data_IF_962475215453
#
_entry.id   IF_962475215453
#
_cell.length_a   1.000
_cell.length_b   1.000
_cell.length_c   1.000
_cell.angle_alpha   90.00
_cell.angle_beta   90.00
_cell.angle_gamma   90.00
#
_symmetry.space_group_name_H-M   'P 1'
#
loop_
_entity.id
_entity.type
_entity.pdbx_description
1 polymer ?
#
# COMPACT_ATOMS: atom_id res chain seq x y z
N UNK A 1 -0.28 57.48 -1.96
CA UNK A 1 0.19 56.22 -2.65
C UNK A 1 0.56 55.23 -1.22
N UNK A 2 0.11 55.28 0.12
CA UNK A 2 0.52 54.11 0.87
C UNK A 2 -0.27 53.33 2.01
N UNK A 3 -1.27 52.81 1.03
CA UNK A 3 -2.36 51.91 1.61
C UNK A 3 -2.20 50.55 0.26
N UNK A 4 -1.89 50.35 -1.20
CA UNK A 4 -2.02 49.34 -1.58
C UNK A 4 -0.44 49.37 -1.53
N UNK A 5 0.45 49.80 -1.11
CA UNK A 5 2.20 49.00 -0.67
C UNK A 5 2.42 48.70 0.48
N UNK A 6 1.66 48.82 1.10
CA UNK A 6 1.28 47.87 2.64
C UNK A 6 0.45 46.69 2.71
N UNK A 7 -0.47 46.81 2.20
CA UNK A 7 -1.64 45.55 1.36
C UNK A 7 -0.54 44.26 0.58
N UNK A 8 0.29 45.00 -0.28
CA UNK A 8 0.91 44.25 -0.92
C UNK A 8 2.68 43.56 -0.35
N UNK A 9 2.88 44.29 0.66
CA UNK A 9 3.90 43.62 1.52
C UNK A 9 3.22 42.49 2.46
N UNK A 10 1.98 42.69 2.39
CA UNK A 10 1.63 40.81 3.43
C UNK A 10 1.39 40.19 2.57
N UNK A 11 0.81 40.21 1.00
CA UNK A 11 0.67 39.34 0.56
C UNK A 11 1.45 38.51 0.09
N UNK A 12 2.48 38.53 -0.52
CA UNK A 12 3.62 37.79 -0.47
C UNK A 12 3.91 36.95 0.60
N UNK A 13 4.48 38.00 1.57
CA UNK A 13 4.58 36.80 2.85
C UNK A 13 3.74 36.27 2.85
N UNK A 14 2.35 36.13 3.19
CA UNK A 14 1.35 34.91 3.49
C UNK A 14 1.93 34.18 2.26
N UNK A 15 2.01 34.43 1.05
CA UNK A 15 2.30 32.95 0.29
C UNK A 15 3.47 32.20 0.08
N UNK A 16 4.18 33.02 0.49
CA UNK A 16 5.87 32.64 0.89
C UNK A 16 5.70 31.39 2.22
N UNK A 17 4.50 32.11 3.50
CA UNK A 17 4.58 31.13 4.24
C UNK A 17 3.54 30.04 3.82
N UNK A 18 2.39 30.16 3.52
CA UNK A 18 1.68 28.78 2.19
C UNK A 18 2.40 28.11 2.08
N UNK A 19 3.79 28.11 1.17
CA UNK A 19 4.19 27.54 0.40
C UNK A 19 5.20 26.41 1.22
N UNK A 20 5.80 27.60 2.78
CA UNK A 20 6.63 26.60 3.10
C UNK A 20 5.60 25.60 4.08
N UNK A 21 4.62 25.80 4.47
CA UNK A 21 3.99 24.81 5.29
C UNK A 21 3.67 23.77 4.53
N UNK A 22 2.91 24.10 3.36
CA UNK A 22 2.34 22.89 2.69
C UNK A 22 4.05 22.27 1.93
N UNK A 23 5.16 22.52 1.44
CA UNK A 23 6.44 22.20 1.67
C UNK A 23 6.89 21.03 2.64
N UNK A 24 6.29 21.34 4.10
CA UNK A 24 6.54 20.75 5.19
C UNK A 24 5.78 19.40 5.13
N UNK A 25 4.32 19.52 5.18
CA UNK A 25 3.14 18.55 5.07
C UNK A 25 3.64 17.69 4.20
N UNK A 26 3.79 17.98 3.07
CA UNK A 26 4.18 16.70 1.97
C UNK A 26 5.44 16.14 2.14
N UNK A 27 6.74 16.83 2.89
CA UNK A 27 7.30 16.08 3.22
C UNK A 27 7.12 15.22 4.44
N UNK A 28 6.76 15.43 4.95
CA UNK A 28 5.82 14.41 6.22
C UNK A 28 5.09 13.33 5.61
N UNK A 29 4.44 13.89 4.37
CA UNK A 29 3.25 12.48 3.85
C UNK A 29 3.96 11.35 3.18
N UNK A 30 5.17 12.50 2.39
CA UNK A 30 5.95 11.33 1.47
C UNK A 30 6.85 10.58 2.83
N UNK A 31 7.58 10.98 3.62
CA UNK A 31 7.98 10.00 4.53
C UNK A 31 7.33 8.80 5.09
N UNK A 32 6.43 9.44 5.37
CA UNK A 32 5.22 8.27 5.97
C UNK A 32 4.80 7.04 5.13
N UNK A 33 4.29 7.81 3.88
CA UNK A 33 3.88 7.01 2.69
C UNK A 33 4.85 5.77 2.47
N UNK A 34 6.18 6.15 1.83
CA UNK A 34 7.12 5.51 1.52
C UNK A 34 7.45 4.84 2.82
N UNK A 35 7.89 5.03 4.78
CA UNK A 35 7.93 4.21 5.06
C UNK A 35 6.20 3.04 5.18
N UNK A 36 5.26 3.40 5.03
CA UNK A 36 3.65 2.49 5.27
C UNK A 36 3.96 1.15 3.87
N UNK A 37 4.94 1.68 2.94
CA UNK A 37 4.68 1.17 1.54
C UNK A 37 5.90 -0.09 1.71
N UNK A 38 6.91 0.18 2.11
CA UNK A 38 8.08 -0.23 2.42
C UNK A 38 8.08 -1.96 3.30
N UNK A 39 8.12 -3.10 2.52
CA UNK A 39 8.28 -4.14 3.23
C UNK A 39 9.16 -4.15 4.35
N UNK A 40 10.50 -3.63 4.22
CA UNK A 40 11.18 -3.77 5.21
C UNK A 40 11.46 -3.35 6.64
N UNK A 41 10.28 -1.98 6.26
CA UNK A 41 9.81 -1.25 7.72
C UNK A 41 8.67 -1.66 8.53
N UNK A 42 8.35 -3.07 8.03
CA UNK A 42 7.10 -3.75 8.52
C UNK A 42 7.51 -4.46 9.77
N UNK A 43 8.76 -5.12 9.34
CA UNK A 43 8.93 -5.88 10.52
C UNK A 43 10.35 -4.87 11.97
N UNK A 44 10.59 -4.13 11.39
CA UNK A 44 11.32 -3.11 12.08
C UNK A 44 9.83 -2.42 12.99
N UNK A 45 8.65 -1.78 12.77
CA UNK A 45 8.08 -1.40 13.07
C UNK A 45 7.04 -1.79 14.57
N UNK A 46 6.58 -3.27 13.77
CA UNK A 46 5.26 -3.05 14.77
C UNK A 46 4.02 -2.78 14.87
N UNK A 47 3.86 -2.60 15.80
CA UNK A 47 2.56 -1.88 16.44
C UNK A 47 2.73 -0.43 15.65
N UNK A 48 4.03 0.27 16.02
CA UNK A 48 4.27 1.34 15.70
C UNK A 48 4.09 1.91 14.37
N UNK A 49 3.74 0.68 13.43
CA UNK A 49 2.89 0.94 12.41
C UNK A 49 1.66 1.64 12.14
N UNK A 50 1.20 1.09 12.99
CA UNK A 50 -0.61 1.66 12.91
C UNK A 50 -0.46 3.11 13.25
N UNK A 51 0.16 3.61 14.62
CA UNK A 51 0.32 4.90 14.76
C UNK A 51 0.98 5.74 13.61
N UNK A 52 1.48 4.88 13.13
CA UNK A 52 2.45 5.93 11.67
C UNK A 52 1.15 5.98 10.53
N UNK A 53 0.16 5.06 10.64
CA UNK A 53 -0.80 5.34 9.91
C UNK A 53 -1.79 6.09 10.07
N UNK A 54 -2.02 6.52 11.26
CA UNK A 54 -2.68 6.70 12.07
C UNK A 54 -2.43 9.26 11.41
N UNK A 55 -0.78 8.79 12.30
CA UNK A 55 -0.48 10.09 11.71
C UNK A 55 -0.91 10.50 10.00
N UNK A 56 -0.42 9.55 9.45
CA UNK A 56 -0.19 9.88 8.05
C UNK A 56 -1.59 10.18 7.62
N UNK A 57 -3.02 9.61 8.04
CA UNK A 57 -4.44 9.83 7.64
C UNK A 57 -4.16 11.32 8.05
N UNK A 58 -3.91 11.77 9.80
CA UNK A 58 -4.32 13.26 10.68
C UNK A 58 -3.77 13.75 9.19
N UNK A 59 -2.40 14.27 9.22
CA UNK A 59 -1.71 14.61 7.97
C UNK A 59 -2.41 15.14 6.38
N UNK A 60 -2.73 13.95 6.75
CA UNK A 60 -2.98 13.60 4.72
C UNK A 60 -4.49 14.95 4.81
N UNK A 61 -5.66 14.06 6.02
CA UNK A 61 -6.97 15.30 6.20
C UNK A 61 -6.09 16.86 6.12
N UNK A 62 -5.57 17.01 6.98
CA UNK A 62 -4.53 18.68 7.53
C UNK A 62 -4.58 19.05 6.44
N UNK A 63 -3.95 18.28 5.24
CA UNK A 63 -3.43 18.98 4.19
C UNK A 63 -4.04 19.76 3.10
N UNK A 64 -5.33 19.06 3.49
CA UNK A 64 -6.53 20.60 2.81
C UNK A 64 -6.52 22.11 3.39
N UNK A 65 -6.19 22.23 4.25
CA UNK A 65 -6.56 22.98 5.02
C UNK A 65 -5.59 24.29 4.10
N UNK A 66 -4.01 24.11 3.62
CA UNK A 66 -2.95 25.05 3.00
C UNK A 66 -3.94 24.87 1.27
N UNK A 67 -4.57 24.29 0.96
CA UNK A 67 -5.44 24.04 -0.34
C UNK A 67 -6.35 25.32 -0.78
N UNK A 68 -7.23 25.26 0.85
CA UNK A 68 -8.34 26.25 0.94
C UNK A 68 -7.80 27.51 1.40
N UNK A 69 -6.70 27.84 2.12
CA UNK A 69 -6.07 28.97 2.13
C UNK A 69 -5.42 29.50 0.78
N UNK A 70 -4.64 28.90 0.00
CA UNK A 70 -4.63 29.40 -1.40
C UNK A 70 -5.70 29.59 -2.01
N UNK A 71 -7.21 28.66 -2.09
CA UNK A 71 -8.05 28.73 -2.82
C UNK A 71 -8.55 30.54 -2.79
N UNK A 72 -8.82 30.92 -1.48
CA UNK A 72 -9.17 32.50 -0.82
C UNK A 72 -8.03 33.30 -1.68
N UNK A 73 -7.02 33.05 -1.67
CA UNK A 73 -5.87 34.01 -2.04
C UNK A 73 -5.74 34.19 -3.51
N UNK A 74 -6.42 32.99 -4.04
CA UNK A 74 -6.20 32.60 -6.00
C UNK A 74 -6.06 34.10 -6.69
N UNK A 75 -7.52 34.49 -6.40
CA UNK A 75 -7.61 35.70 -7.21
C UNK A 75 -6.87 36.77 -7.85
N UNK A 76 -5.86 37.08 -6.61
CA UNK A 76 -5.25 38.02 -6.41
C UNK A 76 -3.73 37.14 -7.06
N UNK A 77 -3.45 36.27 -6.52
CA UNK A 77 -2.11 35.29 -7.26
C UNK A 77 -2.23 35.31 -8.50
N UNK A 78 -3.34 34.97 -9.13
CA UNK A 78 -3.61 34.53 -10.63
C UNK A 78 -3.17 35.86 -11.90
N UNK A 79 -4.04 37.11 -10.66
CA UNK A 79 -3.83 38.29 -11.72
C UNK A 79 -1.98 38.97 -12.14
N UNK A 80 -1.24 38.56 -10.78
CA UNK A 80 0.18 38.41 -10.63
C UNK A 80 0.51 37.49 -11.95
N UNK A 81 0.01 36.15 -12.01
CA UNK A 81 0.77 35.39 -13.11
C UNK A 81 0.00 35.61 -14.25
N UNK A 82 -0.39 36.69 -14.80
CA UNK A 82 -1.19 36.71 -16.17
C UNK A 82 -0.43 36.78 -17.49
N UNK A 83 1.15 37.20 -17.56
CA UNK A 83 2.05 37.17 -18.42
C UNK A 83 3.22 36.02 -18.26
N UNK A 84 3.14 35.03 -17.41
CA UNK A 84 3.40 33.85 -17.21
C UNK A 84 3.12 32.60 -16.88
N UNK A 85 2.93 31.87 -18.34
CA UNK A 85 2.06 31.10 -18.29
C UNK A 85 2.82 29.56 -17.59
N UNK A 86 3.96 29.07 -17.91
CA UNK A 86 4.55 28.47 -17.34
C UNK A 86 4.46 28.26 -15.53
N UNK A 87 4.42 29.16 -14.86
CA UNK A 87 4.31 29.34 -13.85
C UNK A 87 2.74 29.24 -13.16
N UNK A 88 1.62 29.91 -14.31
CA UNK A 88 0.22 29.41 -14.02
C UNK A 88 -0.11 27.52 -14.31
N UNK A 89 0.68 27.14 -15.10
CA UNK A 89 0.28 25.68 -15.43
C UNK A 89 1.13 24.84 -14.59
N UNK A 90 2.16 24.94 -13.73
CA UNK A 90 2.81 24.50 -12.48
C UNK A 90 1.95 24.88 -11.15
N UNK A 91 1.46 25.62 -11.07
CA UNK A 91 0.57 25.92 -9.91
C UNK A 91 -1.09 24.93 -10.09
N UNK A 92 -1.61 24.89 -11.73
CA UNK A 92 -2.59 24.02 -11.82
C UNK A 92 -2.21 22.08 -11.40
N UNK A 93 -0.83 22.07 -12.06
CA UNK A 93 -0.05 20.72 -11.61
C UNK A 93 0.05 20.56 -10.22
N UNK A 94 0.50 21.54 -9.28
CA UNK A 94 0.60 21.00 -7.79
C UNK A 94 -0.91 21.46 -7.12
N UNK A 95 -1.50 22.23 -7.64
CA UNK A 95 -3.82 21.73 -7.03
C UNK A 95 -3.54 20.74 -7.39
N UNK A 96 -3.47 19.91 -8.36
CA UNK A 96 -4.13 19.07 -9.19
C UNK A 96 -3.17 17.43 -8.23
N UNK A 97 -2.16 17.45 -8.11
CA UNK A 97 -1.52 16.98 -7.40
C UNK A 97 -2.27 16.29 -6.09
N UNK A 98 -2.39 17.63 -5.41
CA UNK A 98 -2.48 17.78 -4.17
C UNK A 98 -4.13 17.39 -3.44
N UNK A 99 -4.73 18.09 -4.24
CA UNK A 99 -6.35 17.12 -4.61
C UNK A 99 -6.16 15.92 -4.94
N UNK A 100 -5.68 15.37 -5.91
CA UNK A 100 -5.61 13.84 -5.89
C UNK A 100 -4.97 13.26 -4.89
N UNK A 101 -4.28 13.60 -4.43
CA UNK A 101 -3.88 12.64 -3.07
C UNK A 101 -5.01 13.15 -1.99
N UNK A 102 -4.95 14.06 -2.03
CA UNK A 102 -6.56 14.18 -0.43
C UNK A 102 -7.84 13.22 -0.97
N UNK A 103 -7.80 13.68 -2.22
CA UNK A 103 -9.59 12.25 -3.15
C UNK A 103 -8.61 11.07 -2.32
N UNK A 104 -8.20 10.26 -3.46
CA UNK A 104 -8.00 9.26 -3.04
C UNK A 104 -7.19 9.14 -1.68
N UNK A 105 -6.75 9.49 -0.75
CA UNK A 105 -6.31 9.18 0.43
C UNK A 105 -7.50 8.73 1.27
N UNK A 106 -8.82 10.50 1.15
CA UNK A 106 -10.04 9.85 1.55
C UNK A 106 -10.80 8.67 1.53
N UNK A 107 -10.53 8.34 -0.24
CA UNK A 107 -11.71 7.08 -0.52
C UNK A 107 -10.71 5.87 0.49
N UNK A 108 -9.00 5.75 0.46
CA UNK A 108 -8.51 4.42 1.10
C UNK A 108 -9.10 4.85 2.55
N UNK A 109 -9.13 6.19 3.23
CA UNK A 109 -9.69 5.76 4.70
C UNK A 109 -10.72 5.70 4.19
N UNK A 110 -11.67 5.81 3.60
CA UNK A 110 -13.37 5.69 3.94
C UNK A 110 -13.67 4.40 3.05
N UNK A 111 -12.81 3.08 2.54
CA UNK A 111 -12.88 1.80 2.10
C UNK A 111 -13.91 1.15 1.80
N UNK A 112 -14.70 1.30 3.68
CA UNK A 112 -15.69 0.41 3.90
C UNK A 112 -16.80 1.14 3.37
N UNK A 113 -17.02 2.11 3.35
CA UNK A 113 -17.98 3.44 2.55
C UNK A 113 -18.38 3.40 1.30
N UNK A 114 -16.77 3.65 0.43
CA UNK A 114 -17.38 3.42 -1.12
C UNK A 114 -17.04 2.36 -1.59
N UNK A 115 -16.67 1.08 -1.04
CA UNK A 115 -16.95 -0.16 -1.73
C UNK A 115 -15.46 -0.26 -2.41
N UNK A 116 -15.18 -1.57 -2.67
CA UNK A 116 -13.44 -1.66 -3.02
C UNK A 116 -13.29 -1.44 -4.53
N UNK A 117 -14.32 -1.10 -5.87
CA UNK A 117 -13.80 -0.86 -7.04
C UNK A 117 -13.07 0.70 -6.94
N UNK A 118 -14.19 1.55 -6.14
CA UNK A 118 -13.48 3.11 -5.61
C UNK A 118 -11.96 2.71 -4.78
N UNK A 119 -12.27 2.06 -4.15
CA UNK A 119 -10.71 1.60 -2.78
C UNK A 119 -9.64 1.48 -3.89
N UNK A 120 -9.23 0.23 -4.87
CA UNK A 120 -8.73 0.18 -5.93
C UNK A 120 -8.50 0.92 -6.65
N UNK A 121 -9.04 1.77 -7.01
CA UNK A 121 -9.10 2.62 -8.27
C UNK A 121 -7.77 3.87 -7.95
N UNK A 122 -8.73 4.36 -6.04
CA UNK A 122 -7.75 4.93 -5.54
C UNK A 122 -6.54 4.53 -4.39
N UNK A 123 -6.44 3.41 -4.75
CA UNK A 123 -4.57 2.88 -4.24
C UNK A 123 -4.17 3.24 -5.38
N UNK A 124 -4.68 2.99 -6.79
CA UNK A 124 -3.24 3.33 -8.06
C UNK A 124 -3.57 4.38 -7.94
N UNK A 125 -4.49 5.07 -7.78
CA UNK A 125 -4.39 6.54 -8.32
C UNK A 125 -3.28 7.71 -7.25
N UNK A 126 -3.83 6.97 -6.14
CA UNK A 126 -2.48 7.63 -5.11
C UNK A 126 -1.17 7.28 -4.56
N UNK A 127 -1.10 5.64 -5.46
CA UNK A 127 0.31 5.00 -5.35
C UNK A 127 0.75 5.81 -6.77
N UNK A 128 0.03 6.15 -7.91
CA UNK A 128 0.54 6.86 -9.08
C UNK A 128 1.21 8.56 -8.72
N UNK A 129 -0.21 8.92 -7.97
CA UNK A 129 0.23 10.63 -8.07
C UNK A 129 1.42 10.74 -6.96
N UNK A 130 1.89 9.52 -5.88
CA UNK A 130 3.47 9.38 -5.31
C UNK A 130 4.38 8.86 -6.22
N UNK A 131 4.46 8.32 -7.26
CA UNK A 131 5.48 8.29 -8.34
C UNK A 131 5.81 9.19 -9.29
N UNK A 132 4.81 10.14 -9.41
CA UNK A 132 4.57 10.99 -10.52
C UNK A 132 5.28 12.22 -9.97
N UNK A 133 4.03 12.58 -8.47
CA UNK A 133 4.44 14.06 -7.82
C UNK A 133 5.51 14.11 -6.89
N UNK A 134 5.46 12.95 -6.49
CA UNK A 134 6.99 13.61 -5.41
C UNK A 134 8.29 13.65 -6.17
N UNK A 135 8.41 13.05 -6.89
CA UNK A 135 9.80 13.58 -7.76
C UNK A 135 9.63 14.70 -8.86
N UNK A 136 8.24 15.51 -8.82
CA UNK A 136 7.96 16.42 -9.60
C UNK A 136 8.34 17.64 -8.69
N UNK A 137 7.41 17.66 -7.45
CA UNK A 137 7.73 18.41 -6.40
C UNK A 137 8.84 18.57 -5.91
N UNK A 138 9.81 17.64 -5.75
CA UNK A 138 11.26 18.02 -5.31
C UNK A 138 11.78 18.68 -6.51
N UNK A 139 11.97 17.57 -7.88
CA UNK A 139 12.42 18.65 -8.71
C UNK A 139 11.82 20.42 -8.68
N UNK A 140 10.74 20.46 -8.75
CA UNK A 140 10.12 22.27 -8.30
C UNK A 140 10.94 22.72 -7.21
N UNK A 141 11.10 21.87 -6.14
CA UNK A 141 11.50 22.95 -4.80
C UNK A 141 13.02 23.08 -4.60
N UNK A 142 13.57 22.13 -5.46
CA UNK A 142 15.12 22.54 -5.88
C UNK A 142 15.50 23.11 -6.56
N UNK A 143 14.63 23.55 -8.23
CA UNK A 143 14.83 24.64 -9.47
C UNK A 143 14.29 25.76 -8.46
N UNK A 144 13.77 26.12 -7.46
CA UNK A 144 12.97 27.06 -6.72
C UNK A 144 13.97 27.81 -5.39
N UNK A 145 14.62 26.99 -4.69
CA UNK A 145 15.62 27.17 -4.07
C UNK A 145 17.37 27.80 -4.71
N UNK A 146 17.22 26.93 -5.84
CA UNK A 146 18.15 27.64 -6.31
C UNK A 146 18.13 29.29 -6.77
N UNK A 147 16.81 29.70 -7.23
CA UNK A 147 16.35 30.93 -7.49
C UNK A 147 16.48 32.10 -6.07
N UNK A 148 17.07 31.35 -4.98
CA UNK A 148 16.57 32.33 -3.88
C UNK A 148 18.48 32.51 -3.54
N UNK A 149 19.23 32.01 -4.05
CA UNK A 149 20.36 32.05 -4.43
C UNK A 149 21.29 32.67 -5.18
N UNK A 150 20.70 33.70 -6.21
CA UNK A 150 21.14 34.73 -6.70
C UNK A 150 21.09 35.68 -6.90
N UNK A 151 21.55 36.56 -5.88
CA UNK A 151 21.21 38.07 -5.79
C UNK A 151 20.67 38.75 -6.46
N UNK A 152 21.61 38.99 -8.14
CA UNK A 152 21.24 40.03 -9.09
C UNK A 152 19.62 39.40 -10.12
N UNK A 153 18.91 38.63 -9.43
CA UNK A 153 17.92 38.80 -9.66
C UNK A 153 16.98 39.01 -9.39
N UNK A 154 17.03 39.92 -8.05
CA UNK A 154 16.19 40.81 -7.73
C UNK A 154 15.91 41.89 -8.35
N UNK A 155 14.85 41.55 -9.13
CA UNK A 155 13.89 43.35 -9.86
C UNK A 155 13.74 44.05 -8.62
N UNK A 156 14.49 44.48 -7.70
CA UNK A 156 14.32 45.98 -7.40
C UNK A 156 15.39 46.80 -7.54
N UNK A 157 15.87 47.34 -8.49
CA UNK A 157 16.87 48.85 -8.20
C UNK A 157 16.47 49.46 -7.19
N UNK A 158 17.06 49.50 -6.27
CA UNK A 158 16.91 50.67 -5.21
C UNK A 158 17.88 51.74 -5.68
N UNK A 159 16.92 52.99 -5.56
CA UNK A 159 16.97 54.18 -6.15
C UNK A 159 18.12 55.05 -5.24
N UNK A 160 18.48 54.56 -4.49
CA UNK A 160 19.54 55.28 -3.99
C UNK A 160 21.04 55.10 -4.07
N UNK A 161 21.23 54.85 -5.23
CA UNK A 161 23.11 54.92 -5.60
C UNK A 161 22.91 55.68 -7.25
N UNK A 162 21.89 56.47 -7.25
CA UNK A 162 22.30 57.38 -8.77
C UNK A 162 22.76 58.68 -7.76
N UNK A 163 23.29 58.74 -7.21
CA UNK A 163 24.14 60.40 -7.03
C UNK A 163 25.57 60.13 -6.18
N UNK A 164 26.61 60.73 -6.99
CA UNK A 164 27.97 61.11 -6.39
C UNK A 164 29.32 60.51 -7.06
N UNK A 165 30.08 60.97 -7.73
CA UNK A 165 31.49 60.68 -7.73
C UNK A 165 31.96 60.43 -8.80
N UNK A 166 31.98 61.30 -10.31
CA UNK A 166 33.19 61.83 -10.98
C UNK A 166 34.83 61.76 -10.46
N UNK A 167 35.45 61.17 -10.58
CA UNK A 167 36.74 61.58 -10.45
C UNK A 167 37.62 60.50 -11.50
N UNK A 168 38.30 61.25 -11.96
CA UNK A 168 39.40 60.89 -13.32
C UNK A 168 40.90 60.26 -12.67
N UNK A 169 40.92 59.41 -13.12
CA UNK A 169 42.50 58.94 -13.15
C UNK A 169 43.20 57.78 -13.94
N UNK A 170 44.11 57.97 -14.68
CA UNK A 170 44.33 57.00 -15.82
C UNK A 170 45.67 56.17 -15.34
N UNK A 171 45.39 54.79 -15.31
CA UNK A 171 47.11 54.20 -15.62
C UNK A 171 47.50 53.17 -14.56
N UNK A 172 47.39 51.60 -15.17
CA UNK A 172 47.78 50.71 -15.37
C UNK A 172 47.25 49.35 -16.12
N UNK A 173 48.04 49.01 -16.86
CA UNK A 173 47.71 48.28 -17.90
C UNK A 173 48.30 47.05 -16.84
N UNK A 174 47.68 46.38 -16.07
CA UNK A 174 48.00 45.07 -15.60
C UNK A 174 47.88 43.58 -16.14
N UNK A 175 48.89 42.92 -16.92
CA UNK A 175 48.37 41.83 -17.65
C UNK A 175 47.34 40.72 -17.68
N UNK A 176 46.72 40.30 -18.80
CA UNK A 176 45.54 39.69 -17.96
C UNK A 176 46.47 38.15 -17.58
N UNK A 177 46.28 37.66 -15.93
CA UNK A 177 46.25 36.03 -16.13
C UNK A 177 45.48 35.15 -17.02
N UNK A 178 46.10 34.28 -17.70
CA UNK A 178 45.14 33.32 -18.70
C UNK A 178 43.71 32.64 -17.60
N UNK A 179 43.14 32.43 -18.55
CA UNK A 179 41.43 31.95 -18.67
C UNK A 179 42.37 30.36 -18.28
N UNK A 180 42.14 30.00 -16.83
CA UNK A 180 42.33 28.49 -16.98
C UNK A 180 40.85 27.54 -17.31
N UNK A 181 41.47 26.58 -17.16
CA UNK A 181 40.57 25.39 -18.23
C UNK A 181 39.15 25.15 -17.41
N UNK A 182 38.14 25.76 -18.08
CA UNK A 182 37.09 25.91 -17.66
C UNK A 182 36.57 23.98 -17.29
N UNK A 183 36.31 23.81 -15.81
CA UNK A 183 35.78 22.49 -16.03
C UNK A 183 34.17 22.20 -16.46
N UNK A 184 34.61 21.08 -17.71
CA UNK A 184 33.47 20.39 -18.40
C UNK A 184 32.60 20.27 -17.27
N UNK A 185 32.18 19.66 -16.31
CA UNK A 185 31.56 19.75 -14.95
C UNK A 185 31.52 20.27 -14.26
N UNK A 186 31.08 20.97 -13.33
CA UNK A 186 31.43 21.73 -11.97
C UNK A 186 31.13 20.43 -11.26
N UNK A 187 31.68 20.25 -9.61
CA UNK A 187 31.68 19.15 -8.53
C UNK A 187 29.79 19.71 -8.56
N UNK A 188 29.03 20.28 -8.42
CA UNK A 188 27.67 20.57 -8.16
C UNK A 188 27.02 19.60 -9.35
N UNK A 189 27.51 19.61 -10.66
CA UNK A 189 26.80 18.88 -11.77
C UNK A 189 27.18 17.43 -11.17
N UNK A 190 27.78 17.36 -10.78
CA UNK A 190 28.49 15.82 -10.78
C UNK A 190 27.54 15.37 -9.32
N UNK A 191 27.74 16.59 -8.27
CA UNK A 191 26.63 16.08 -7.16
C UNK A 191 24.98 15.80 -7.49
N UNK A 192 24.53 16.10 -8.47
CA UNK A 192 23.24 16.40 -8.90
C UNK A 192 22.99 15.08 -10.08
N UNK A 193 23.94 14.55 -10.71
CA UNK A 193 23.88 13.47 -11.49
C UNK A 193 24.09 12.16 -10.97
N UNK A 194 24.88 12.52 -9.57
CA UNK A 194 25.02 11.24 -8.70
C UNK A 194 24.20 10.99 -7.94
N UNK A 195 23.23 11.96 -7.64
CA UNK A 195 22.03 12.01 -6.60
C UNK A 195 20.61 11.53 -7.14
N UNK A 196 20.72 12.37 -8.39
CA UNK A 196 19.74 11.53 -9.79
C UNK A 196 19.91 10.00 -9.78
N UNK A 197 20.97 9.72 -10.56
CA UNK A 197 21.84 8.01 -10.58
C UNK A 197 21.28 6.91 -9.39
N UNK A 198 21.51 7.70 -8.41
CA UNK A 198 21.12 6.85 -7.02
C UNK A 198 19.83 6.76 -6.52
N UNK A 199 19.21 7.84 -6.83
CA UNK A 199 17.55 7.49 -6.43
C UNK A 199 17.05 7.02 -7.68
N UNK A 200 17.04 7.43 -8.93
CA UNK A 200 16.57 6.27 -10.07
C UNK A 200 17.61 4.84 -10.22
N UNK A 201 18.50 4.54 -9.18
CA UNK A 201 18.71 2.78 -9.06
C UNK A 201 17.91 2.50 -7.87
N UNK A 202 17.83 2.95 -7.20
CA UNK A 202 17.73 2.61 -5.88
C UNK A 202 15.54 2.70 -6.00
N UNK A 203 15.26 3.23 -6.76
CA UNK A 203 13.65 3.46 -6.81
C UNK A 203 13.01 3.18 -7.88
N UNK A 204 14.19 3.08 -9.15
CA UNK A 204 13.37 2.46 -9.93
C UNK A 204 13.18 1.23 -10.44
N UNK A 205 13.79 0.42 -10.04
CA UNK A 205 13.68 -0.85 -10.43
C UNK A 205 12.12 -1.70 -9.65
N UNK A 206 12.33 -0.98 -8.18
CA UNK A 206 10.75 -0.67 -7.35
C UNK A 206 9.48 -0.56 -8.07
N UNK A 207 9.61 0.80 -8.56
CA UNK A 207 8.65 1.60 -9.29
C UNK A 207 8.57 0.86 -10.71
N UNK A 208 9.64 0.50 -11.36
CA UNK A 208 9.26 -0.72 -12.90
C UNK A 208 8.31 -1.75 -12.22
N UNK A 209 8.50 -2.37 -11.06
CA UNK A 209 8.04 -3.42 -10.23
C UNK A 209 6.38 -3.33 -9.91
N UNK A 210 6.29 -2.14 -9.22
CA UNK A 210 5.29 -1.53 -9.05
C UNK A 210 4.13 -1.16 -9.98
N UNK A 211 4.79 -0.78 -11.22
CA UNK A 211 3.96 -0.18 -12.79
C UNK A 211 3.42 -1.65 -13.48
N UNK A 212 4.86 -3.02 -13.14
CA UNK A 212 4.49 -3.89 -14.09
C UNK A 212 3.24 -4.67 -13.05
N UNK A 213 3.18 -4.61 -11.96
CA UNK A 213 2.50 -5.09 -10.95
C UNK A 213 0.96 -4.35 -11.20
N UNK A 214 1.02 -3.03 -11.35
CA UNK A 214 -0.54 -2.12 -11.42
C UNK A 214 -1.09 -1.98 -12.38
N UNK A 215 -0.20 -1.49 -13.83
CA UNK A 215 -0.73 -1.97 -15.20
C UNK A 215 -0.63 -2.81 -15.58
N UNK A 216 0.52 -3.68 -14.82
CA UNK A 216 0.21 -5.58 -15.89
C UNK A 216 -1.05 -6.10 -14.42
N UNK A 217 -1.61 -4.98 -13.53
CA UNK A 217 -2.99 -5.79 -13.17
C UNK A 217 -4.26 -5.27 -13.76
N UNK A 218 -4.14 -4.44 -14.87
CA UNK A 218 -5.04 -4.48 -15.95
C UNK A 218 -5.41 -5.85 -16.94
N UNK A 219 -4.01 -6.70 -16.91
CA UNK A 219 -4.27 -8.16 -17.72
C UNK A 219 -2.96 -8.88 -16.57
N UNK A 220 -3.30 -9.00 -15.37
CA UNK A 220 -2.26 -9.92 -14.81
C UNK A 220 -2.09 -9.68 -13.82
N UNK A 221 -3.37 -9.78 -12.63
CA UNK A 221 -3.63 -10.79 -12.24
C UNK A 221 -3.68 -12.09 -12.89
N UNK A 222 -2.93 -12.87 -13.27
CA UNK A 222 -3.16 -13.84 -14.05
C UNK A 222 -4.53 -14.96 -13.52
N UNK A 223 -5.48 -14.39 -14.59
CA UNK A 223 -6.91 -15.65 -14.40
C UNK A 223 -6.39 -16.71 -13.12
N UNK A 224 -7.61 -17.20 -12.98
CA UNK A 224 -7.00 -18.40 -12.13
C UNK A 224 -6.23 -19.51 -12.97
N UNK A 225 -6.93 -19.55 -14.25
CA UNK A 225 -6.56 -20.30 -14.84
C UNK A 225 -4.73 -20.21 -15.05
N UNK A 226 -4.05 -19.39 -15.20
CA UNK A 226 -2.74 -18.92 -15.02
C UNK A 226 -1.79 -18.94 -14.11
N UNK A 227 -2.59 -19.07 -13.05
CA UNK A 227 -2.02 -19.44 -11.33
C UNK A 227 -2.34 -20.71 -11.32
N UNK A 228 -2.94 -21.67 -11.78
CA UNK A 228 -3.46 -22.97 -11.35
C UNK A 228 -2.00 -23.85 -12.34
N UNK A 229 -2.39 -23.09 -13.92
CA UNK A 229 -1.15 -23.81 -14.79
C UNK A 229 0.55 -23.36 -13.86
N UNK A 230 0.47 -22.72 -12.79
CA UNK A 230 1.73 -22.48 -12.96
C UNK A 230 1.92 -23.60 -11.01
N UNK A 231 1.40 -23.78 -10.60
CA UNK A 231 0.59 -24.53 -9.34
C UNK A 231 1.93 -25.70 -8.97
N UNK A 232 2.49 -25.20 -7.82
CA UNK A 232 4.17 -26.70 -7.72
C UNK A 232 2.96 -27.94 -6.54
N UNK A 233 1.64 -27.83 -6.37
CA UNK A 233 1.70 -28.85 -6.11
C UNK A 233 1.16 -30.19 -6.63
N UNK A 234 1.94 -30.84 -6.27
CA UNK A 234 1.44 -32.36 -7.19
C UNK A 234 1.04 -33.69 -6.17
N UNK A 235 -0.59 -33.42 -5.99
CA UNK A 235 -1.65 -33.59 -4.54
C UNK A 235 -2.23 -34.67 -5.71
N UNK A 236 -2.26 -36.55 -5.78
CA UNK A 236 -2.89 -37.44 -6.36
C UNK A 236 -3.86 -37.73 -5.09
N UNK A 237 -5.28 -38.29 -5.39
CA UNK A 237 -5.98 -38.16 -6.57
C UNK A 237 -6.27 -36.11 -6.13
N UNK A 238 -6.71 -35.53 -7.63
CA UNK A 238 -7.53 -34.59 -7.57
C UNK A 238 -8.38 -34.45 -6.95
N UNK A 239 -8.81 -33.28 -6.09
CA UNK A 239 -10.22 -32.77 -5.31
C UNK A 239 -11.02 -33.10 -6.82
N UNK A 240 -11.89 -33.57 -6.49
CA UNK A 240 -12.94 -33.66 -8.06
C UNK A 240 -14.18 -32.95 -7.37
N UNK A 241 -14.79 -31.61 -8.10
CA UNK A 241 -15.62 -30.66 -7.79
C UNK A 241 -17.16 -30.66 -7.15
N UNK A 242 -17.96 -30.60 -6.63
CA UNK A 242 -19.31 -30.98 -6.44
C UNK A 242 -20.27 -30.16 -7.60
N UNK A 243 -21.54 -30.44 -8.40
CA UNK A 243 -22.03 -30.49 -8.95
C UNK A 243 -22.30 -28.89 -8.86
N UNK A 244 -22.57 -28.21 -7.80
CA UNK A 244 -22.90 -26.90 -7.38
C UNK A 244 -21.42 -25.98 -7.25
N UNK A 245 -20.44 -26.61 -7.53
CA UNK A 245 -18.84 -26.09 -7.79
C UNK A 245 -18.50 -26.03 -9.61
N UNK A 246 -18.81 -26.72 -10.16
CA UNK A 246 -18.58 -26.65 -11.52
C UNK A 246 -19.10 -25.58 -12.15
N UNK A 247 -20.07 -25.04 -11.80
CA UNK A 247 -20.58 -23.99 -12.42
C UNK A 247 -20.88 -23.30 -11.04
N UNK A 248 -19.71 -22.16 -10.77
CA UNK A 248 -19.85 -21.03 -9.63
C UNK A 248 -21.30 -20.73 -9.22
N UNK A 249 -21.63 -21.03 -7.84
CA UNK A 249 -23.39 -20.78 -7.66
C UNK A 249 -23.32 -19.25 -7.43
N UNK A 250 -22.03 -18.52 -7.08
CA UNK A 250 -22.20 -17.17 -6.98
C UNK A 250 -21.70 -16.13 -8.25
N UNK A 251 -22.02 -16.69 -9.37
CA UNK A 251 -21.54 -16.53 -10.87
C UNK A 251 -19.72 -16.57 -10.96
N UNK A 252 -19.20 -16.63 -10.34
CA UNK A 252 -17.72 -16.76 -9.91
C UNK A 252 -17.41 -15.32 -9.37
N UNK A 253 -16.05 -15.95 -8.98
CA UNK A 253 -15.29 -14.87 -8.20
C UNK A 253 -15.07 -12.95 -9.41
N UNK A 254 -15.63 -12.45 -8.50
CA UNK A 254 -15.27 -10.89 -9.06
C UNK A 254 -14.39 -9.95 -8.13
N UNK A 255 -13.33 -10.15 -8.97
CA UNK A 255 -12.37 -8.66 -8.45
C UNK A 255 -11.29 -9.82 -8.72
N UNK A 256 -9.68 -9.11 -8.21
CA UNK A 256 -8.59 -9.94 -8.45
C UNK A 256 -7.76 -10.22 -6.84
N UNK A 257 -7.78 -11.52 -6.54
CA UNK A 257 -6.68 -12.00 -5.35
C UNK A 257 -5.69 -11.00 -5.74
N UNK A 258 -4.88 -10.34 -4.32
CA UNK A 258 -3.86 -10.08 -4.68
C UNK A 258 -2.82 -10.91 -3.72
N UNK A 259 -1.80 -11.53 -3.70
CA UNK A 259 -0.86 -12.89 -3.25
C UNK A 259 -0.37 -12.01 -1.81
N UNK A 260 -0.38 -12.23 -0.71
CA UNK A 260 0.63 -11.70 0.15
C UNK A 260 1.02 -12.82 0.70
N UNK A 261 2.21 -13.27 1.28
CA UNK A 261 3.12 -13.95 1.71
C UNK A 261 4.27 -13.71 3.03
N UNK A 262 4.08 -14.19 4.13
CA UNK A 262 5.16 -14.30 4.95
C UNK A 262 6.58 -15.07 4.88
N UNK A 263 6.94 -15.84 3.94
CA UNK A 263 7.52 -16.18 3.47
C UNK A 263 7.35 -16.78 2.04
N UNK A 264 8.62 -17.66 1.23
CA UNK A 264 8.44 -18.47 0.11
C UNK A 264 7.18 -19.12 -0.02
N UNK A 265 6.72 -19.75 -1.07
CA UNK A 265 5.84 -20.04 -1.25
C UNK A 265 5.56 -21.62 -0.78
N UNK A 266 5.29 -22.31 -0.38
CA UNK A 266 6.06 -24.07 0.26
C UNK A 266 4.77 -24.78 -1.28
N UNK A 267 5.09 -25.89 -1.41
CA UNK A 267 5.29 -27.31 -2.73
C UNK A 267 4.75 -28.24 -1.62
N UNK A 268 3.64 -28.85 -1.81
CA UNK A 268 2.90 -30.05 -1.58
C UNK A 268 2.88 -31.52 -2.49
N UNK A 269 3.24 -32.24 -2.08
CA UNK A 269 2.90 -33.97 -2.47
C UNK A 269 2.20 -34.75 -1.42
N UNK A 270 2.25 -36.23 -1.91
CA UNK A 270 1.48 -37.23 -1.11
C UNK A 270 2.29 -37.46 0.27
N UNK A 271 3.23 -37.60 -0.16
CA UNK A 271 4.43 -37.82 0.84
C UNK A 271 4.77 -36.91 2.05
N UNK A 272 4.60 -35.43 1.80
CA UNK A 272 5.09 -34.04 2.54
C UNK A 272 3.66 -33.82 2.94
N UNK A 273 2.83 -34.07 2.77
CA UNK A 273 1.38 -33.02 3.19
C UNK A 273 0.77 -34.11 3.95
N UNK A 274 0.12 -33.27 4.96
CA UNK A 274 -0.91 -34.03 5.93
C UNK A 274 -1.61 -33.13 6.76
N UNK A 275 -2.81 -33.41 7.32
CA UNK A 275 -3.91 -32.67 8.09
C UNK A 275 -3.81 -33.18 8.92
N UNK A 276 -4.06 -32.46 9.88
CA UNK A 276 -4.24 -32.79 11.84
C UNK A 276 -5.27 -31.80 12.54
N UNK A 277 -6.31 -32.08 13.59
CA UNK A 277 -6.59 -31.60 14.35
C UNK A 277 -6.01 -32.29 15.99
N UNK A 278 -5.73 -31.55 17.25
CA UNK A 278 -5.63 -32.80 17.82
C UNK A 278 -5.72 -31.00 19.02
N UNK A 279 -4.72 -31.49 20.52
CA UNK A 279 -4.85 -30.24 21.78
C UNK A 279 -6.58 -30.75 22.00
N UNK A 280 -7.19 -30.31 23.13
CA UNK A 280 -8.87 -30.52 23.60
C UNK A 280 -10.04 -30.98 22.86
N UNK A 281 -9.43 -32.28 22.21
CA UNK A 281 -10.24 -32.81 21.68
C UNK A 281 -10.29 -34.33 22.07
N UNK A 282 -11.38 -34.86 21.88
CA UNK A 282 -11.57 -36.32 22.62
C UNK A 282 -11.39 -37.41 21.46
N UNK A 283 -11.20 -36.95 20.00
CA UNK A 283 -10.67 -37.76 19.04
C UNK A 283 -9.21 -36.86 18.22
N UNK A 284 -8.52 -36.91 18.59
CA UNK A 284 -7.66 -36.47 17.36
C UNK A 284 -7.47 -37.30 16.60
N UNK A 285 -7.37 -36.10 15.20
CA UNK A 285 -7.80 -37.00 14.06
C UNK A 285 -6.37 -36.22 13.02
N UNK A 286 -6.03 -37.51 11.93
CA UNK A 286 -5.05 -37.21 11.24
C UNK A 286 -4.87 -37.68 9.44
N UNK A 287 -4.78 -36.94 8.48
CA UNK A 287 -5.10 -37.47 7.47
C UNK A 287 -4.02 -36.96 6.31
N UNK A 288 -3.96 -38.10 5.69
CA UNK A 288 -2.90 -38.27 4.03
C UNK A 288 -4.55 -37.50 3.59
N UNK A 289 -3.59 -37.02 2.04
CA UNK A 289 -3.93 -35.97 1.16
C UNK A 289 -5.04 -36.96 0.66
N UNK A 290 -4.92 -38.39 -0.01
CA UNK A 290 -6.18 -39.23 -0.52
C UNK A 290 -7.42 -39.35 0.31
N UNK A 291 -6.93 -39.49 1.99
CA UNK A 291 -8.09 -39.53 3.14
C UNK A 291 -8.76 -38.51 3.07
N UNK A 292 -8.24 -37.07 3.18
CA UNK A 292 -8.74 -35.55 3.19
C UNK A 292 -9.69 -35.37 1.85
N UNK A 293 -9.02 -35.66 1.09
CA UNK A 293 -10.34 -35.22 0.02
C UNK A 293 -11.42 -36.23 0.22
N UNK A 294 -11.43 -37.18 0.03
CA UNK A 294 -12.35 -38.27 0.45
C UNK A 294 -13.51 -37.76 1.50
N UNK A 295 -13.07 -36.55 1.96
CA UNK A 295 -14.44 -36.43 3.47
C UNK A 295 -15.57 -35.60 2.33
N UNK A 296 -16.52 -35.04 3.36
CA UNK A 296 -17.81 -35.11 2.98
C UNK A 296 -17.64 -32.97 2.91
N UNK A 297 -17.56 -32.78 1.45
CA UNK A 297 -17.41 -31.64 1.40
C UNK A 297 -18.73 -30.72 0.77
N UNK A 298 -18.80 -29.52 1.19
CA UNK A 298 -19.98 -28.71 1.07
C UNK A 298 -19.61 -27.45 0.53
N UNK A 299 -20.52 -26.72 -0.42
CA UNK A 299 -20.24 -25.85 -1.27
C UNK A 299 -20.42 -24.54 -0.53
N UNK A 300 -19.88 -23.08 -0.30
CA UNK A 300 -20.47 -22.04 -0.07
C UNK A 300 -19.90 -20.67 -0.99
N UNK A 301 -20.89 -19.94 -1.08
CA UNK A 301 -20.47 -18.42 -1.89
C UNK A 301 -20.30 -17.62 -0.79
N UNK A 302 -18.91 -16.84 -0.68
CA UNK A 302 -18.62 -15.41 0.58
C UNK A 302 -17.93 -14.74 -0.27
N UNK A 303 -17.63 -13.48 0.01
CA UNK A 303 -17.00 -12.41 -0.60
C UNK A 303 -15.47 -12.52 0.48
N UNK A 304 -14.77 -12.22 0.07
CA UNK A 304 -13.12 -12.06 0.55
C UNK A 304 -12.77 -11.02 0.31
N UNK A 305 -12.43 -10.67 2.18
CA UNK A 305 -11.93 -8.72 2.47
C UNK A 305 -10.45 -8.57 2.65
N UNK A 306 -9.17 -8.40 2.56
CA UNK A 306 -8.25 -7.64 2.48
C UNK A 306 -8.25 -6.10 3.91
N UNK A 307 -7.63 -6.31 4.92
CA UNK A 307 -7.44 -5.50 5.49
C UNK A 307 -6.44 -4.30 4.82
N UNK A 308 -5.53 -4.46 3.63
CA UNK A 308 -5.44 -3.56 2.61
C UNK A 308 -6.34 -2.73 1.33
N UNK A 309 -7.44 -3.24 1.62
CA UNK A 309 -8.62 -2.22 1.42
C UNK A 309 -8.99 -2.82 -0.30
N UNK A 310 -8.69 -4.06 -0.36
CA UNK A 310 -9.43 -5.01 -1.67
C UNK A 310 -10.28 -5.82 -1.62
N UNK A 311 -11.01 -6.15 -2.15
CA UNK A 311 -11.92 -7.69 -2.03
C UNK A 311 -12.17 -8.48 -3.43
N UNK A 312 -12.89 -9.63 -2.95
CA UNK A 312 -12.90 -10.31 -4.20
C UNK A 312 -14.18 -11.07 -3.57
N UNK A 313 -15.34 -10.59 -4.74
CA UNK A 313 -17.05 -11.23 -4.32
C UNK A 313 -17.17 -12.44 -5.08
N UNK A 314 -18.46 -13.07 -4.34
CA UNK A 314 -19.01 -13.87 -5.40
C UNK A 314 -18.16 -15.06 -5.24
N UNK A 315 -16.91 -15.45 -4.49
CA UNK A 315 -16.12 -16.68 -4.21
C UNK A 315 -17.10 -17.99 -4.07
N UNK A 316 -16.93 -18.88 -4.74
CA UNK A 316 -17.14 -20.32 -4.59
C UNK A 316 -16.63 -21.21 -4.00
N UNK A 317 -16.50 -21.34 -2.49
CA UNK A 317 -15.42 -22.62 -1.86
C UNK A 317 -16.25 -23.45 -1.89
N UNK A 318 -15.35 -24.46 -1.82
CA UNK A 318 -15.61 -26.00 -1.35
C UNK A 318 -14.78 -26.82 -0.71
N UNK A 319 -15.57 -27.17 0.48
CA UNK A 319 -14.18 -27.66 1.44
C UNK A 319 -15.35 -27.98 2.50
N UNK A 320 -14.54 -28.30 3.85
CA UNK A 320 -15.15 -28.90 4.98
C UNK A 320 -15.55 -27.88 6.03
N UNK A 321 -17.04 -27.20 6.41
CA UNK A 321 -17.09 -26.52 7.79
C UNK A 321 -16.25 -27.03 8.83
N UNK A 322 -15.99 -25.63 9.23
CA UNK A 322 -15.08 -25.95 10.73
C UNK A 322 -15.80 -26.68 11.94
N UNK A 323 -17.29 -25.88 11.95
CA UNK A 323 -17.82 -26.61 13.17
C UNK A 323 -18.31 -27.98 12.49
N UNK A 324 -18.43 -28.73 11.73
CA UNK A 324 -18.46 -29.82 11.51
C UNK A 324 -17.19 -30.88 12.11
N UNK A 325 -15.95 -30.36 11.52
CA UNK A 325 -14.69 -30.97 11.81
C UNK A 325 -14.76 -31.05 13.46
N UNK A 326 -15.21 -30.23 14.34
CA UNK A 326 -15.11 -29.79 16.03
C UNK A 326 -15.95 -30.83 16.47
N UNK A 327 -17.18 -30.88 15.77
CA UNK A 327 -18.42 -31.57 16.16
C UNK A 327 -17.58 -33.04 16.17
N UNK A 328 -16.53 -33.46 14.75
CA UNK A 328 -16.67 -34.61 14.84
C UNK A 328 -15.38 -35.48 16.10
N UNK A 329 -14.65 -34.48 16.12
CA UNK A 329 -13.21 -34.42 17.06
C UNK A 329 -13.79 -34.44 18.64
N UNK A 330 -14.81 -33.92 18.95
CA UNK A 330 -15.61 -33.80 20.28
C UNK A 330 -14.41 -32.58 20.88
N UNK A 331 -15.18 -31.61 20.92
CA UNK A 331 -14.17 -30.61 21.77
C UNK A 331 -14.20 -30.60 23.38
N UNK A 332 -13.49 -30.52 23.60
CA UNK A 332 -13.39 -30.94 25.21
C UNK A 332 -14.43 -29.39 26.21
N UNK A 333 -14.56 -29.46 27.32
CA UNK A 333 -14.89 -28.87 27.87
C UNK A 333 -14.29 -27.33 28.30
N UNK A 334 -12.28 -27.77 28.72
CA UNK A 334 -11.67 -27.19 28.95
C UNK A 334 -11.46 -25.82 27.10
N UNK A 335 -11.44 -26.41 26.35
CA UNK A 335 -11.29 -25.56 24.61
C UNK A 335 -11.77 -24.27 25.19
N UNK A 336 -10.95 -23.27 24.66
CA UNK A 336 -11.15 -21.64 24.49
C UNK A 336 -11.45 -21.75 23.02
N UNK A 337 -9.93 -21.73 22.49
CA UNK A 337 -9.55 -21.07 21.39
C UNK A 337 -9.22 -21.96 20.28
N UNK A 338 -9.65 -21.67 19.28
CA UNK A 338 -8.90 -22.89 17.75
C UNK A 338 -7.55 -22.02 17.39
N UNK A 339 -6.64 -23.01 17.56
CA UNK A 339 -5.45 -22.10 16.74
C UNK A 339 -5.18 -23.31 15.48
N UNK A 340 -4.87 -22.08 14.40
CA UNK A 340 -4.59 -22.87 13.19
C UNK A 340 -3.18 -22.64 13.00
N UNK A 341 -2.42 -23.55 12.11
CA UNK A 341 -1.39 -23.55 11.76
C UNK A 341 -1.00 -23.90 10.52
N UNK A 342 -0.65 -22.55 9.74
CA UNK A 342 0.06 -22.84 8.20
C UNK A 342 1.08 -23.91 7.78
N UNK A 343 1.19 -24.61 6.55
CA UNK A 343 2.11 -25.64 6.40
C UNK A 343 3.58 -24.54 6.12
N UNK A 344 3.70 -23.32 6.10
CA UNK A 344 5.16 -22.75 5.59
C UNK A 344 5.71 -22.83 7.21
N UNK A 345 4.86 -23.27 8.42
CA UNK A 345 5.98 -23.56 9.22
C UNK A 345 6.03 -22.40 10.52
N UNK A 346 5.59 -21.28 9.84
CA UNK A 346 5.40 -19.24 10.25
C UNK A 346 4.27 -18.74 11.04
N UNK A 347 3.28 -19.29 9.95
CA UNK A 347 2.47 -18.66 10.49
C UNK A 347 1.00 -19.13 11.00
N UNK A 348 0.75 -18.51 12.09
CA UNK A 348 -0.31 -19.28 12.93
C UNK A 348 -1.25 -18.04 13.08
N UNK A 349 -2.84 -18.48 13.36
CA UNK A 349 -4.25 -17.09 13.72
C UNK A 349 -4.75 -18.48 14.82
N UNK A 350 -5.74 -17.82 15.33
CA UNK A 350 -6.34 -17.99 16.25
C UNK A 350 -8.24 -17.57 15.83
N UNK A 351 -8.81 -18.47 16.42
CA UNK A 351 -10.52 -17.77 16.64
C UNK A 351 -11.05 -18.67 17.92
N UNK A 352 -12.22 -17.75 18.52
CA UNK A 352 -12.71 -18.17 19.65
C UNK A 352 -13.32 -19.31 19.36
N UNK A 353 -13.78 -20.37 20.38
CA UNK A 353 -14.89 -21.51 19.78
C UNK A 353 -16.31 -20.53 19.57
N UNK A 354 -16.87 -19.96 19.60
CA UNK A 354 -17.76 -18.92 18.87
C UNK A 354 -17.77 -18.73 17.75
N UNK A 355 -16.49 -17.95 17.42
CA UNK A 355 -16.51 -17.39 16.11
C UNK A 355 -16.06 -18.93 14.86
N UNK A 356 -15.39 -19.67 15.77
CA UNK A 356 -15.02 -21.00 14.87
C UNK A 356 -16.33 -22.17 14.70
N UNK A 357 -17.45 -21.38 15.39
CA UNK A 357 -18.73 -22.40 15.50
C UNK A 357 -19.34 -21.14 14.14
N UNK A 358 -19.12 -20.27 13.97
CA UNK A 358 -20.11 -19.79 12.53
C UNK A 358 -20.18 -20.88 11.54
N UNK A 359 -21.27 -20.93 10.82
CA UNK A 359 -21.73 -21.54 9.84
C UNK A 359 -20.88 -21.00 8.86
N UNK A 360 -20.52 -20.22 8.18
CA UNK A 360 -19.39 -20.15 7.08
C UNK A 360 -18.17 -20.39 7.12
N UNK A 361 -17.43 -20.58 8.09
CA UNK A 361 -16.11 -20.52 8.21
C UNK A 361 -15.93 -22.44 7.73
N UNK A 362 -14.57 -22.26 6.96
CA UNK A 362 -14.45 -23.41 6.13
C UNK A 362 -13.11 -23.62 6.04
N UNK A 363 -12.76 -25.06 5.88
CA UNK A 363 -11.32 -25.44 5.56
C UNK A 363 -11.11 -25.64 3.48
N UNK A 364 -11.21 -25.08 3.18
CA UNK A 364 -11.47 -25.21 1.49
C UNK A 364 -10.50 -25.95 0.83
N UNK A 365 -10.53 -26.52 -0.05
CA UNK A 365 -9.72 -27.02 -1.02
C UNK A 365 -9.87 -27.00 -2.53
N UNK A 366 -11.16 -26.16 -2.93
CA UNK A 366 -11.41 -25.60 -4.43
C UNK A 366 -11.57 -24.22 -3.94
N UNK A 367 -11.67 -23.77 -5.10
CA UNK A 367 -11.75 -22.23 -5.81
C UNK A 367 -12.88 -22.12 -6.88
N UNK A 368 -13.86 -21.72 -7.41
CA UNK A 368 -14.37 -21.48 -8.47
C UNK A 368 -14.35 -22.78 -9.12
N UNK A 369 -14.63 -24.30 -8.50
CA UNK A 369 -14.66 -25.44 -9.14
C UNK A 369 -13.48 -26.01 -9.88
N UNK A 370 -12.29 -25.07 -9.14
CA UNK A 370 -10.92 -25.82 -9.49
C UNK A 370 -10.29 -26.07 -8.23
N UNK A 371 -8.72 -26.67 -8.17
CA UNK A 371 -8.27 -26.70 -6.93
C UNK A 371 -7.13 -25.11 -6.55
N UNK A 372 -7.62 -25.10 -5.32
CA UNK A 372 -6.78 -23.58 -4.60
C UNK A 372 -5.40 -23.81 -5.28
N UNK A 373 -5.11 -23.13 -6.06
CA UNK A 373 -3.46 -23.22 -6.04
C UNK A 373 -2.27 -22.72 -5.02
N UNK A 374 -1.01 -22.82 -4.91
CA UNK A 374 -0.11 -22.51 -4.33
C UNK A 374 -0.35 -21.15 -3.48
N UNK A 375 -0.03 -20.12 -4.71
CA UNK A 375 -0.34 -18.77 -4.48
C UNK A 375 -1.37 -18.00 -3.65
N UNK A 376 -2.73 -18.96 -3.80
CA UNK A 376 -3.81 -18.82 -2.96
C UNK A 376 -3.73 -19.47 -1.48
N UNK A 377 -2.94 -20.24 -1.64
CA UNK A 377 -2.85 -21.09 -0.16
C UNK A 377 -3.35 -22.55 -0.57
N UNK A 378 -3.67 -22.91 -1.60
CA UNK A 378 -3.91 -24.41 -1.35
C UNK A 378 -2.26 -25.14 -1.37
N UNK A 379 -2.62 -26.38 -0.94
CA UNK A 379 -3.83 -27.42 -1.47
C UNK A 379 -5.15 -26.95 -0.18
N UNK A 380 -5.17 -26.21 0.99
CA UNK A 380 -5.80 -26.50 1.83
C UNK A 380 -5.47 -25.37 2.66
N UNK A 381 -6.87 -24.36 2.74
CA UNK A 381 -6.46 -22.98 3.34
C UNK A 381 -8.21 -22.93 4.33
N UNK A 382 -8.10 -22.20 5.19
CA UNK A 382 -8.74 -21.14 6.00
C UNK A 382 -9.63 -20.41 5.47
N UNK A 383 -10.96 -20.05 5.41
CA UNK A 383 -11.78 -19.36 4.64
C UNK A 383 -12.77 -18.63 6.11
N UNK A 384 -12.88 -17.43 6.28
CA UNK A 384 -13.33 -17.03 7.39
C UNK A 384 -14.01 -16.08 7.20
N UNK A 385 -15.08 -16.01 6.44
CA UNK A 385 -16.21 -14.91 5.66
C UNK A 385 -16.14 -13.23 6.09
N UNK A 386 -16.66 -13.59 7.59
CA UNK A 386 -16.97 -12.32 8.38
C UNK A 386 -15.65 -11.57 8.79
N UNK A 387 -13.92 -12.02 8.62
CA UNK A 387 -13.14 -11.53 9.31
C UNK A 387 -12.42 -11.09 7.79
N UNK A 388 -11.58 -10.20 8.06
CA UNK A 388 -10.38 -9.77 7.31
C UNK A 388 -9.35 -11.27 6.76
N UNK A 389 -8.92 -10.87 5.89
CA UNK A 389 -8.27 -12.69 5.37
C UNK A 389 -6.98 -12.91 6.01
N UNK A 390 -6.29 -11.79 6.47
CA UNK A 390 -5.50 -12.51 7.39
C UNK A 390 -5.85 -13.84 8.64
N UNK A 391 -7.28 -13.59 9.01
CA UNK A 391 -7.63 -15.02 9.51
C UNK A 391 -8.16 -15.99 8.70
N UNK A 392 -7.79 -15.73 7.65
CA UNK A 392 -7.85 -17.32 6.42
C UNK A 392 -6.96 -17.55 6.01
N UNK A 393 -6.06 -17.97 7.08
CA UNK A 393 -5.22 -19.09 7.03
C UNK A 393 -4.61 -19.96 5.57
N UNK A 394 -3.44 -19.47 4.80
CA UNK A 394 -3.14 -20.44 3.71
C UNK A 394 -2.32 -21.41 4.14
N UNK A 395 -2.42 -22.52 3.19
CA UNK A 395 -1.64 -23.89 3.26
C UNK A 395 -2.03 -24.60 4.61
N UNK A 396 -3.41 -24.82 5.35
CA UNK A 396 -3.77 -24.74 6.35
C UNK A 396 -3.61 -26.66 6.82
N UNK A 397 -2.72 -27.25 7.73
CA UNK A 397 -2.21 -28.43 8.04
C UNK A 397 -2.54 -28.90 9.27
N UNK A 398 -2.73 -27.86 10.27
CA UNK A 398 -3.29 -28.03 11.54
C UNK A 398 -4.01 -27.30 12.32
N UNK A 399 -4.69 -27.89 13.07
CA UNK A 399 -5.96 -27.62 13.72
C UNK A 399 -5.61 -27.60 15.78
N UNK A 400 -5.33 -26.75 15.84
CA UNK A 400 -5.10 -27.04 17.70
C UNK A 400 -6.32 -26.48 18.54
N UNK A 401 -7.14 -27.33 19.44
CA UNK A 401 -7.50 -27.01 20.68
C UNK A 401 -7.07 -26.74 21.65
N UNK A 402 -6.78 -24.96 22.16
CA UNK A 402 -6.12 -24.78 23.57
C UNK A 402 -7.09 -24.56 24.04
N UNK A 403 -6.92 -24.54 25.92
CA UNK A 403 -7.57 -23.71 26.78
C UNK A 403 -7.57 -22.31 26.73
N UNK A 404 -6.19 -22.07 26.31
CA UNK A 404 -5.40 -20.24 26.60
C UNK A 404 -5.79 -19.73 25.71
N UNK A 405 -5.36 -18.37 25.37
CA UNK A 405 -5.00 -17.33 24.32
C UNK A 405 -3.86 -17.65 24.00
N UNK A 406 -3.70 -17.56 21.92
CA UNK A 406 -2.51 -17.34 21.57
C UNK A 406 -2.58 -15.92 20.71
N UNK A 407 -1.27 -15.33 20.35
CA UNK A 407 -1.89 -14.56 19.41
C UNK A 407 -0.90 -14.65 18.35
N UNK A 408 -2.01 -14.53 17.51
CA UNK A 408 -1.54 -14.45 15.90
C UNK A 408 -0.59 -13.93 14.86
N UNK A 409 -0.35 -14.26 14.01
CA UNK A 409 1.15 -13.49 13.38
C UNK A 409 1.13 -12.14 13.23
N UNK A 410 -0.03 -11.54 12.79
CA UNK A 410 -0.57 -10.51 12.52
C UNK A 410 -0.88 -9.38 13.62
N UNK A 411 -1.24 -10.08 14.54
CA UNK A 411 -2.03 -9.70 16.23
C UNK A 411 -0.61 -8.75 17.23
N UNK A 412 0.23 -9.84 16.60
CA UNK A 412 1.62 -9.82 17.18
C UNK A 412 2.25 -7.96 16.59
N UNK A 413 1.73 -7.81 15.32
CA UNK A 413 2.06 -6.46 14.99
C UNK A 413 1.22 -5.30 14.93
N UNK A 414 0.16 -5.73 15.62
CA UNK A 414 -1.13 -4.30 16.06
C UNK A 414 -2.51 -4.90 14.83
N UNK A 415 -2.37 -6.15 14.99
CA UNK A 415 -3.33 -6.27 13.93
C UNK A 415 -4.73 -6.99 15.05
N UNK A 416 -5.98 -6.36 14.55
CA UNK A 416 -7.06 -6.69 15.72
C UNK A 416 -7.47 -8.08 15.41
N UNK A 417 -7.24 -8.57 16.71
CA UNK A 417 -7.58 -10.16 17.05
C UNK A 417 -8.77 -10.28 16.34
N UNK A 418 -10.14 -9.96 16.33
CA UNK A 418 -11.48 -10.57 16.27
C UNK A 418 -11.81 -10.07 14.51
N UNK A 419 -10.93 -9.04 14.42
CA UNK A 419 -10.46 -8.90 12.51
C UNK A 419 -11.99 -8.54 11.72
N UNK A 420 -13.06 -8.37 12.86
CA UNK A 420 -14.55 -8.34 11.99
C UNK A 420 -14.14 -7.24 10.77
N UNK A 421 -15.01 -7.51 9.59
CA UNK A 421 -15.11 -6.84 8.20
C UNK A 421 -16.10 -5.65 8.18
#
# INVERSE_FOLDING_TARGET
>A
MNGLTKLRKGYGKKLVRLHAWNGWIVVILAISGLVLLGGFWRGILGEGRVWLKGLHIVVGIASIMPVIYYLLLAGKHWKQLREKPWQRFNVLVVLGLLLGWFISGVLLWQFRAVGPAWANAALVVHDLLTWIGLPYIIYHSITRAKWLKEPQRRTIRDESTASGGEVTGAGQRGIHPAAGPQAVYSRRTVIKWSIGAGLAVVIGPSFLQWLGKSLGSGLGGGSIDEIVARDGNHLAPPPEPLPASLLPSGGGARGNFRIYTVTPIPTFNNDNWSFTIDGLVDKPMKWNWEKFVALKRKVQVSDFHCVTGWSVYSNTWEGILLKDFLREAGVQQAAKTVKFYSGDGVYTDTLTLEQAALDDVMIAVLHDGKPIPSDLGGPVRLIVPKMYAYKSVKWLNRIELIEGEHVGYWEERGYANDAWV
#
